data_IF_384350368088
#
_entry.id   IF_384350368088
#
_cell.length_a   1.000
_cell.length_b   1.000
_cell.length_c   1.000
_cell.angle_alpha   90.00
_cell.angle_beta   90.00
_cell.angle_gamma   90.00
#
_symmetry.space_group_name_H-M   'P 1'
#
loop_
_entity.id
_entity.type
_entity.pdbx_description
1 polymer ?
#
# COMPACT_ATOMS: atom_id res chain seq x y z
N UNK A 1 -15.86 4.14 3.76
CA UNK A 1 -14.81 5.19 3.27
C UNK A 1 -16.09 6.32 2.94
N UNK A 2 -15.85 7.68 3.84
CA UNK A 2 -15.84 8.55 3.85
C UNK A 2 -15.13 9.96 3.30
N UNK A 3 -15.83 9.93 2.72
CA UNK A 3 -15.22 11.40 1.70
C UNK A 3 -14.16 11.31 1.04
N UNK A 4 -15.18 10.15 -0.23
CA UNK A 4 -15.02 9.88 -1.84
C UNK A 4 -16.15 9.52 -2.15
N UNK A 5 -16.69 10.83 -3.06
CA UNK A 5 -17.41 10.81 -3.70
C UNK A 5 -17.44 10.11 -5.14
N UNK A 6 -16.49 9.82 -5.49
CA UNK A 6 -15.70 9.37 -6.80
C UNK A 6 -16.08 7.65 -6.95
N UNK A 7 -16.07 7.65 -8.26
CA UNK A 7 -16.34 6.06 -8.21
C UNK A 7 -14.84 5.56 -8.38
N UNK A 8 -14.95 4.29 -6.93
CA UNK A 8 -13.48 3.61 -7.01
C UNK A 8 -13.33 2.24 -7.70
N UNK A 9 -12.71 2.17 -8.63
CA UNK A 9 -12.12 0.95 -9.00
C UNK A 9 -10.38 0.37 -8.51
N UNK A 10 -10.64 -1.20 -8.35
CA UNK A 10 -9.52 -2.05 -7.66
C UNK A 10 -8.85 -2.53 -8.97
N UNK A 11 -7.93 -1.69 -9.04
CA UNK A 11 -6.67 -1.89 -10.24
C UNK A 11 -6.24 -2.82 -9.95
N UNK A 12 -6.01 -3.68 -8.45
CA UNK A 12 -5.36 -4.52 -8.09
C UNK A 12 -4.95 -4.91 -6.92
N UNK A 13 -4.71 -6.02 -6.11
CA UNK A 13 -4.22 -6.65 -4.72
C UNK A 13 -3.39 -6.96 -4.36
N UNK A 14 -2.57 -6.74 -3.13
CA UNK A 14 -1.05 -7.92 -3.41
C UNK A 14 -0.74 -7.18 -2.25
N UNK A 15 -0.23 -8.80 -1.80
CA UNK A 15 0.61 -8.73 -0.14
C UNK A 15 1.53 -7.76 -0.09
N UNK A 16 2.22 -7.81 0.66
CA UNK A 16 3.14 -6.75 1.50
C UNK A 16 4.66 -7.60 0.67
N UNK A 17 5.12 -8.68 0.63
CA UNK A 17 6.02 -9.40 -0.09
C UNK A 17 6.99 -9.81 0.58
N UNK A 18 6.18 -10.50 1.76
CA UNK A 18 7.24 -10.87 3.02
C UNK A 18 8.48 -10.02 3.60
N UNK A 19 8.99 -10.40 4.88
CA UNK A 19 9.93 -9.65 5.19
C UNK A 19 10.83 -9.96 4.29
N UNK A 20 11.80 -8.36 4.13
CA UNK A 20 12.04 -7.51 5.01
C UNK A 20 11.49 -6.63 3.81
N UNK A 21 10.17 -6.80 3.15
CA UNK A 21 9.48 -5.94 1.77
C UNK A 21 9.89 -5.95 0.52
N UNK A 22 10.78 -6.50 0.19
CA UNK A 22 11.85 -6.83 -0.99
C UNK A 22 11.12 -6.70 -2.11
N UNK A 23 9.72 -7.23 -2.50
CA UNK A 23 8.91 -7.66 -3.23
C UNK A 23 7.77 -6.53 -3.45
N UNK A 24 7.98 -5.83 -2.47
CA UNK A 24 6.77 -4.37 -2.42
C UNK A 24 6.94 -3.46 -3.60
N UNK A 25 8.08 -2.69 -3.80
CA UNK A 25 8.75 -1.44 -4.54
C UNK A 25 8.15 -1.91 -5.87
N UNK A 26 8.88 -3.05 -6.72
CA UNK A 26 8.32 -4.06 -7.70
C UNK A 26 6.54 -3.97 -8.18
N UNK A 27 6.36 -4.52 -7.03
CA UNK A 27 4.73 -4.92 -6.86
C UNK A 27 4.05 -3.48 -7.01
N UNK A 28 4.32 -2.45 -6.28
CA UNK A 28 3.59 -0.83 -6.19
C UNK A 28 3.64 -0.39 -7.72
N UNK A 29 5.09 -0.69 -8.19
CA UNK A 29 5.23 -0.18 -9.76
C UNK A 29 4.90 -0.38 -10.91
N UNK A 30 4.10 -2.19 -10.40
CA UNK A 30 3.17 -2.65 -11.53
C UNK A 30 1.79 -1.98 -11.24
N UNK A 31 1.13 -2.71 -10.29
CA UNK A 31 -0.30 -1.15 -9.73
C UNK A 31 -0.17 0.28 -10.65
N UNK A 32 0.93 0.79 -10.67
CA UNK A 32 0.73 2.08 -11.18
C UNK A 32 0.70 1.95 -12.66
N UNK A 33 1.72 0.87 -13.38
CA UNK A 33 1.47 0.52 -14.69
C UNK A 33 0.11 0.28 -15.35
N UNK A 34 -0.36 -0.53 -14.64
CA UNK A 34 -1.79 -1.02 -14.53
C UNK A 34 -2.45 0.16 -14.25
N UNK A 35 -2.07 1.34 -14.11
CA UNK A 35 -3.06 2.52 -14.26
C UNK A 35 -3.50 2.81 -12.76
N UNK A 36 -3.05 2.48 -11.25
CA UNK A 36 -3.31 3.07 -10.48
C UNK A 36 -2.52 4.52 -9.87
N UNK A 37 -3.76 4.94 -9.45
CA UNK A 37 -3.39 6.31 -9.01
C UNK A 37 -3.25 7.08 -7.52
N UNK A 38 -4.18 5.52 -6.69
CA UNK A 38 -3.75 5.62 -5.66
C UNK A 38 -3.21 4.12 -4.93
N UNK A 39 -2.40 4.24 -4.20
CA UNK A 39 -1.96 3.18 -3.27
C UNK A 39 -2.80 3.06 -1.83
N UNK A 40 -3.38 1.86 -1.18
CA UNK A 40 -3.64 1.54 0.27
C UNK A 40 -3.04 0.70 1.02
N UNK A 41 -2.56 1.09 2.08
CA UNK A 41 -1.93 0.35 2.87
C UNK A 41 -2.96 -0.50 3.84
N UNK A 42 -3.24 -1.47 3.39
CA UNK A 42 -3.96 -2.94 4.61
C UNK A 42 -3.52 -2.47 6.20
N UNK A 43 -5.08 -2.56 7.17
CA UNK A 43 -4.54 -2.44 8.46
C UNK A 43 -3.61 -3.52 9.14
N UNK A 44 -3.79 -4.77 8.02
CA UNK A 44 -2.81 -5.82 8.37
C UNK A 44 -1.25 -5.85 9.11
N UNK A 45 -0.73 -5.10 8.07
CA UNK A 45 0.64 -4.47 8.17
C UNK A 45 0.65 -3.54 9.31
N UNK A 46 0.31 -2.35 9.77
CA UNK A 46 -0.04 -1.60 10.63
C UNK A 46 -0.04 -1.94 12.22
N UNK A 47 -1.79 -2.34 12.09
CA UNK A 47 -2.17 -2.61 13.20
C UNK A 47 -1.88 -4.48 13.65
N UNK A 48 -1.27 -4.96 12.93
CA UNK A 48 -0.68 -6.59 13.08
C UNK A 48 -1.64 -7.17 13.56
N UNK A 49 -3.49 -7.17 13.31
CA UNK A 49 -4.32 -8.06 13.50
C UNK A 49 -4.84 -8.90 12.37
N UNK A 50 -5.53 -10.01 12.89
CA UNK A 50 -5.46 -10.85 14.36
C UNK A 50 -4.02 -11.19 15.08
N UNK A 51 -3.18 -11.23 14.10
CA UNK A 51 -2.01 -11.83 14.82
C UNK A 51 -0.93 -11.34 16.26
N UNK A 52 -1.34 -9.74 16.36
CA UNK A 52 -1.06 -8.91 17.29
C UNK A 52 0.60 -8.99 16.79
N UNK A 53 1.25 -9.05 15.67
CA UNK A 53 2.29 -8.32 15.13
C UNK A 53 1.98 -7.73 14.17
N UNK A 54 2.49 -6.01 14.26
CA UNK A 54 2.94 -4.90 13.37
C UNK A 54 3.94 -5.41 12.62
N UNK A 55 3.91 -4.90 11.58
CA UNK A 55 5.08 -5.30 10.80
C UNK A 55 5.91 -4.54 11.47
N UNK A 56 6.94 -4.36 11.73
CA UNK A 56 8.28 -3.80 11.66
C UNK A 56 8.79 -2.92 10.94
N UNK A 57 8.55 -3.26 9.44
CA UNK A 57 9.17 -2.72 7.90
C UNK A 57 7.86 -1.69 7.30
N UNK A 58 6.96 -2.08 8.13
CA UNK A 58 5.76 -0.69 7.48
C UNK A 58 5.65 0.41 7.04
N UNK A 59 6.76 1.14 7.92
CA UNK A 59 7.17 1.94 7.70
C UNK A 59 8.43 2.63 6.63
N UNK A 60 9.10 1.96 6.40
CA UNK A 60 10.17 1.81 6.01
C UNK A 60 9.78 1.11 4.17
N UNK A 61 9.01 0.51 4.30
CA UNK A 61 8.42 0.01 3.10
C UNK A 61 7.81 0.93 2.53
N UNK A 62 6.63 1.42 3.10
CA UNK A 62 5.77 2.98 2.85
C UNK A 62 7.08 4.23 2.40
N UNK A 63 8.24 4.37 3.07
CA UNK A 63 9.05 5.48 2.45
C UNK A 63 9.69 4.60 1.28
N UNK A 64 10.63 3.23 1.08
CA UNK A 64 10.74 3.26 0.37
C UNK A 64 10.02 2.85 -1.44
N UNK A 65 8.64 2.92 -1.28
CA UNK A 65 7.63 2.96 -2.14
C UNK A 65 7.51 4.41 -2.50
N UNK A 66 7.38 5.12 -1.79
CA UNK A 66 6.83 6.79 -1.97
C UNK A 66 7.57 7.04 -2.77
N UNK A 67 9.24 6.69 -2.55
CA UNK A 67 10.38 7.52 -2.82
C UNK A 67 10.50 7.12 -4.42
N UNK A 68 9.93 5.93 -4.64
CA UNK A 68 10.30 5.19 -6.09
C UNK A 68 9.24 5.38 -6.98
N UNK A 69 8.02 5.76 -6.56
CA UNK A 69 6.79 6.06 -7.67
C UNK A 69 6.85 7.69 -7.64
N UNK A 70 6.19 8.35 -8.87
CA UNK A 70 5.63 9.33 -9.14
C UNK A 70 5.08 10.41 -8.39
N UNK A 71 5.41 11.45 -7.88
CA UNK A 71 4.76 12.50 -6.66
C UNK A 71 3.27 11.99 -6.91
N UNK A 72 2.74 11.88 -8.12
CA UNK A 72 1.25 12.16 -8.45
C UNK A 72 0.53 10.92 -7.94
N UNK A 73 1.44 9.59 -7.03
CA UNK A 73 0.40 8.96 -6.64
C UNK A 73 0.01 9.07 -4.75
N UNK A 74 -1.05 8.89 -4.91
CA UNK A 74 -2.02 9.09 -3.56
C UNK A 74 -1.60 7.85 -2.98
N UNK A 75 -0.95 8.15 -1.47
CA UNK A 75 -1.33 7.16 -0.40
C UNK A 75 -2.64 7.02 0.77
N UNK A 76 -3.02 5.88 0.74
CA UNK A 76 -3.91 6.34 1.90
C UNK A 76 -3.32 4.96 2.80
N UNK A 77 -3.47 5.73 4.45
CA UNK A 77 -3.09 4.81 5.35
C UNK A 77 -4.26 3.91 6.07
N UNK A 78 -5.59 4.07 5.74
CA UNK A 78 -6.46 3.95 6.69
C UNK A 78 -6.81 3.12 5.69
N UNK A 79 -7.64 2.05 6.34
CA UNK A 79 -8.87 0.98 5.71
C UNK A 79 -8.96 0.54 7.25
N UNK A 80 -10.00 1.30 7.34
CA UNK A 80 -10.97 0.83 9.55
C UNK A 80 -10.04 0.67 10.30
#
# INVERSE_FOLDING_TARGET
>A
MEGVDEEIEIVGFINCGGCPAKKAVLRARELFQRGADTIVFASCIQKGNPIGYPCPFAKKMKEIIAKDLPESIKFIDYTH
#
